data_IF_702486338728
#
_entry.id   IF_702486338728
#
_cell.length_a   1.000
_cell.length_b   1.000
_cell.length_c   1.000
_cell.angle_alpha   90.00
_cell.angle_beta   90.00
_cell.angle_gamma   90.00
#
_symmetry.space_group_name_H-M   'P 1'
#
loop_
_entity.id
_entity.type
_entity.pdbx_description
1 polymer ?
#
# COMPACT_ATOMS: atom_id res chain seq x y z
N UNK A 1 4.23 12.24 9.76
CA UNK A 1 5.28 11.73 9.12
C UNK A 1 5.40 11.96 7.92
N UNK A 2 4.91 11.81 6.96
CA UNK A 2 4.59 11.73 5.06
C UNK A 2 5.07 13.31 5.35
N UNK A 3 4.61 14.39 5.73
CA UNK A 3 4.85 15.50 5.44
C UNK A 3 5.76 16.33 5.80
N UNK A 4 6.91 15.36 7.55
CA UNK A 4 8.03 15.86 7.86
C UNK A 4 8.99 15.27 6.50
N UNK A 5 8.71 13.73 6.01
CA UNK A 5 9.41 12.98 5.41
C UNK A 5 9.52 14.05 3.64
N UNK A 6 8.57 14.73 3.25
CA UNK A 6 8.41 15.47 2.47
C UNK A 6 9.23 16.74 2.23
N UNK A 7 9.10 17.65 3.01
CA UNK A 7 10.16 18.37 4.10
C UNK A 7 11.49 18.23 4.00
N UNK A 8 11.44 17.60 4.58
CA UNK A 8 13.18 17.24 5.08
C UNK A 8 13.88 16.58 3.41
N UNK A 9 13.32 15.71 2.30
CA UNK A 9 13.25 15.22 1.25
C UNK A 9 12.82 15.43 0.20
N UNK A 10 12.62 16.95 -0.60
CA UNK A 10 11.90 17.53 -1.28
C UNK A 10 11.96 16.97 -2.60
N UNK A 11 12.83 16.10 -2.89
CA UNK A 11 13.07 15.41 -4.32
C UNK A 11 12.88 16.36 -5.40
N UNK A 12 13.47 15.73 -6.47
CA UNK A 12 13.16 16.67 -7.91
C UNK A 12 11.73 17.02 -8.26
N UNK A 13 12.03 17.75 -8.85
CA UNK A 13 10.48 18.89 -9.49
C UNK A 13 10.49 18.24 -10.29
N UNK A 14 8.93 17.32 -10.28
CA UNK A 14 8.43 16.61 -11.50
C UNK A 14 7.93 17.86 -12.79
N UNK A 15 8.98 17.76 -13.90
CA UNK A 15 8.77 18.23 -14.95
C UNK A 15 7.00 18.16 -15.51
N UNK A 16 6.19 18.83 -15.09
CA UNK A 16 4.65 18.77 -14.84
C UNK A 16 4.63 18.59 -16.46
N UNK A 17 5.34 18.88 -17.53
CA UNK A 17 4.79 19.44 -18.62
C UNK A 17 4.59 17.83 -19.44
N UNK A 18 4.67 17.06 -18.96
CA UNK A 18 4.98 15.55 -19.64
C UNK A 18 3.38 14.77 -19.53
N UNK A 19 2.33 15.13 -18.90
CA UNK A 19 0.87 14.42 -19.56
C UNK A 19 0.48 15.10 -18.21
N UNK A 20 -1.36 15.39 -19.20
CA UNK A 20 -2.41 15.65 -18.45
C UNK A 20 -3.11 14.36 -17.37
N UNK A 21 -2.54 13.47 -17.61
CA UNK A 21 -2.95 11.97 -16.84
C UNK A 21 -1.98 11.56 -15.38
N UNK A 22 -0.74 12.55 -15.51
CA UNK A 22 0.04 12.23 -14.31
C UNK A 22 -0.97 12.53 -13.25
N UNK A 23 -1.23 13.81 -13.08
CA UNK A 23 -1.79 13.73 -11.58
C UNK A 23 -2.83 12.46 -10.92
N UNK A 24 -3.59 12.35 -12.40
CA UNK A 24 -5.00 11.16 -11.83
C UNK A 24 -4.22 9.97 -11.51
N UNK A 25 -3.03 9.67 -12.28
CA UNK A 25 -2.06 8.34 -11.68
C UNK A 25 -1.62 8.48 -10.63
N UNK A 26 -1.35 9.31 -10.13
CA UNK A 26 -0.09 9.84 -8.58
C UNK A 26 -1.45 9.99 -7.25
N UNK A 27 -3.09 10.65 -8.10
CA UNK A 27 -3.99 10.45 -7.18
C UNK A 27 -4.37 9.09 -6.95
N UNK A 28 -4.74 8.46 -7.74
CA UNK A 28 -4.99 6.57 -7.43
C UNK A 28 -3.85 5.83 -6.84
N UNK A 29 -2.48 6.43 -6.69
CA UNK A 29 -1.33 5.72 -5.94
C UNK A 29 -1.50 5.83 -4.53
N UNK A 30 -1.72 7.24 -4.62
CA UNK A 30 -1.75 7.86 -3.11
C UNK A 30 -2.67 7.45 -2.14
N UNK A 31 -4.34 7.27 -2.90
CA UNK A 31 -5.69 7.21 -2.29
C UNK A 31 -5.26 5.90 -2.07
N UNK A 32 -5.16 4.61 -2.71
CA UNK A 32 -4.63 3.23 -2.66
C UNK A 32 -3.93 2.89 -1.32
N UNK A 33 -2.29 3.56 -1.29
CA UNK A 33 -1.94 3.52 -0.17
C UNK A 33 -2.48 4.21 1.28
N UNK A 34 -3.96 5.66 1.30
CA UNK A 34 -4.10 5.55 2.37
C UNK A 34 -5.33 4.45 2.41
N UNK A 35 -5.79 3.61 1.99
CA UNK A 35 -7.03 2.82 1.94
C UNK A 35 -6.17 1.33 2.27
N UNK A 36 -4.35 1.05 2.13
CA UNK A 36 -3.46 0.17 2.65
C UNK A 36 -3.57 0.44 3.61
N UNK A 37 -2.56 2.03 4.28
CA UNK A 37 -2.69 2.48 5.81
C UNK A 37 -3.75 2.18 6.52
N UNK A 38 -4.90 2.81 6.05
CA UNK A 38 -6.15 2.04 6.68
C UNK A 38 -6.52 1.18 6.96
N UNK A 39 -6.30 -0.32 6.28
CA UNK A 39 -6.34 -1.33 6.82
C UNK A 39 -5.54 -1.87 7.63
N UNK A 40 -4.28 -1.11 7.38
CA UNK A 40 -3.39 -1.71 8.59
C UNK A 40 -3.84 -1.17 10.05
N UNK A 41 -3.88 -0.36 10.14
CA UNK A 41 -4.44 0.33 11.09
C UNK A 41 -5.48 -0.24 11.97
N UNK A 42 -6.56 -0.79 11.13
CA UNK A 42 -7.63 -1.57 11.29
C UNK A 42 -7.18 -3.04 11.82
N UNK A 43 -6.57 -3.61 11.15
CA UNK A 43 -6.09 -5.10 11.34
C UNK A 43 -5.60 -4.62 12.97
N UNK A 44 -4.14 -3.87 13.25
CA UNK A 44 -3.77 -3.97 14.56
C UNK A 44 -4.43 -3.55 15.31
N UNK A 45 -5.47 -2.64 15.24
CA UNK A 45 -6.72 -2.41 16.53
C UNK A 45 -7.50 -3.98 16.64
N UNK A 46 -8.08 -4.66 15.41
CA UNK A 46 -8.51 -6.01 15.59
C UNK A 46 -7.43 -6.77 16.60
N UNK A 47 -6.33 -7.26 15.66
CA UNK A 47 -5.26 -8.35 16.68
C UNK A 47 -5.02 -7.56 18.27
N UNK A 48 -4.96 -5.90 18.64
CA UNK A 48 -5.06 -5.59 20.01
C UNK A 48 -6.30 -5.76 20.89
N UNK A 49 -7.32 -5.84 20.30
CA UNK A 49 -8.45 -6.30 20.91
C UNK A 49 -8.81 -7.57 21.10
N UNK A 50 -8.73 -8.42 20.09
CA UNK A 50 -8.46 -10.15 20.12
C UNK A 50 -7.51 -10.57 21.43
N UNK A 51 -6.35 -9.93 21.62
CA UNK A 51 -5.23 -10.12 22.69
C UNK A 51 -6.06 -9.51 24.15
N UNK A 52 -6.30 -8.65 24.22
CA UNK A 52 -7.47 -8.54 25.33
C UNK A 52 -8.00 -9.11 25.89
N UNK A 53 -9.27 -9.92 24.54
CA UNK A 53 -9.86 -10.50 25.02
C UNK A 53 -9.53 -11.99 25.29
N UNK A 54 -8.20 -12.28 24.72
CA UNK A 54 -7.49 -13.99 25.51
C UNK A 54 -6.91 -13.69 26.97
N UNK A 55 -6.82 -12.04 27.41
CA UNK A 55 -6.26 -12.25 28.78
C UNK A 55 -7.33 -11.76 29.83
N UNK A 56 -8.84 -11.87 29.31
CA UNK A 56 -9.67 -11.84 30.68
C UNK A 56 -10.16 -10.16 31.06
N UNK A 57 -9.56 -9.35 29.99
CA UNK A 57 -10.24 -7.97 30.21
C UNK A 57 -11.82 -8.01 29.55
N UNK A 58 -12.53 -7.52 30.75
CA UNK A 58 -14.09 -6.73 30.00
C UNK A 58 -13.75 -6.04 29.09
N UNK A 59 -14.64 -6.21 27.93
CA UNK A 59 -14.59 -5.09 26.64
C UNK A 59 -16.07 -4.41 27.21
N UNK A 60 -15.87 -3.73 27.98
CA UNK A 60 -16.86 -2.56 27.70
C UNK A 60 -16.32 -1.48 26.84
N UNK A 61 -17.55 -1.47 25.71
CA UNK A 61 -17.80 -0.80 24.93
C UNK A 61 -16.56 -0.46 23.54
N UNK A 62 -16.23 -1.40 23.30
CA UNK A 62 -15.32 -1.64 22.16
C UNK A 62 -16.17 -2.04 20.46
N UNK A 63 -15.73 -1.07 19.19
CA UNK A 63 -15.86 -1.98 18.34
C UNK A 63 -15.82 -3.58 17.91
N UNK A 64 -17.23 -4.26 17.87
CA UNK A 64 -17.43 -5.12 17.11
C UNK A 64 -15.98 -6.08 16.60
N UNK A 65 -15.33 -6.84 16.80
CA UNK A 65 -14.17 -7.57 15.58
C UNK A 65 -15.01 -8.28 14.79
N UNK A 66 -16.13 -8.01 14.33
CA UNK A 66 -16.53 -8.49 12.99
C UNK A 66 -16.60 -7.35 12.36
N UNK A 67 -16.73 -5.90 12.68
CA UNK A 67 -17.12 -4.76 11.89
C UNK A 67 -15.99 -4.23 11.58
N UNK A 68 -14.52 -4.72 12.60
CA UNK A 68 -13.32 -4.11 12.10
C UNK A 68 -12.83 -4.96 10.92
N UNK A 69 -12.90 -6.20 10.98
CA UNK A 69 -12.73 -7.42 10.00
C UNK A 69 -13.39 -6.87 9.01
N UNK A 70 -14.19 -6.75 8.68
CA UNK A 70 -15.11 -6.36 7.41
C UNK A 70 -14.82 -4.88 7.18
N UNK A 71 -14.63 -3.99 8.02
CA UNK A 71 -13.78 -2.43 7.50
C UNK A 71 -12.58 -2.81 6.77
N UNK A 72 -11.52 -3.84 7.59
CA UNK A 72 -10.17 -3.99 6.78
C UNK A 72 -10.24 -4.20 5.73
N UNK A 73 -11.27 -5.64 5.26
CA UNK A 73 -11.09 -6.10 4.20
C UNK A 73 -11.96 -5.14 2.79
N UNK A 74 -12.58 -4.10 3.47
CA UNK A 74 -13.41 -3.22 2.15
C UNK A 74 -12.13 -2.35 2.00
N UNK A 75 -10.95 -1.76 3.04
CA UNK A 75 -10.43 -0.90 3.03
C UNK A 75 -8.90 -1.75 1.86
N UNK A 76 -9.10 -2.99 1.93
CA UNK A 76 -7.74 -3.87 1.20
C UNK A 76 -8.72 -3.98 -0.30
N UNK A 77 -10.06 -4.68 -0.69
CA UNK A 77 -10.68 -4.40 -1.63
C UNK A 77 -10.50 -3.08 -2.76
N UNK A 78 -10.93 -2.06 -1.91
CA UNK A 78 -10.75 -0.72 -2.60
C UNK A 78 -9.20 -0.30 -3.04
N UNK A 79 -8.53 -0.40 -2.22
CA UNK A 79 -6.84 -0.25 -1.88
C UNK A 79 -6.63 -1.43 -3.48
N UNK A 80 -7.03 -2.50 -3.61
CA UNK A 80 -6.47 -3.33 -4.47
C UNK A 80 -7.05 -2.77 -5.74
N UNK A 81 -8.19 -2.63 -6.18
CA UNK A 81 -8.97 -1.84 -7.41
C UNK A 81 -8.20 -0.61 -7.49
N UNK A 82 -7.73 0.33 -6.63
CA UNK A 82 -7.00 1.43 -6.90
C UNK A 82 -5.58 1.32 -7.35
N UNK A 83 -5.04 0.35 -6.75
CA UNK A 83 -3.18 -0.11 -7.13
C UNK A 83 -3.16 -1.19 -8.39
N UNK A 84 -4.49 -1.88 -8.39
CA UNK A 84 -4.47 -2.47 -10.07
C UNK A 84 -4.70 -1.25 -11.21
N UNK A 85 -5.37 -0.26 -10.97
CA UNK A 85 -5.46 1.08 -11.95
C UNK A 85 -4.26 1.57 -12.15
N UNK A 86 -3.75 1.82 -11.10
CA UNK A 86 -2.32 2.65 -10.95
C UNK A 86 -1.13 1.90 -11.42
N UNK A 87 -1.00 0.36 -11.23
CA UNK A 87 -0.24 -0.28 -12.30
C UNK A 87 -0.50 -0.80 -13.44
N UNK A 88 -2.02 -0.82 -13.93
CA UNK A 88 -2.20 -0.72 -15.50
C UNK A 88 -2.14 0.67 -15.84
N UNK A 89 -2.42 1.93 -15.43
CA UNK A 89 -1.72 3.09 -15.63
C UNK A 89 -0.52 2.94 -16.24
N UNK A 90 0.19 2.47 -15.15
CA UNK A 90 1.83 2.82 -15.80
C UNK A 90 2.27 1.53 -16.07
N UNK A 91 1.39 0.22 -16.76
CA UNK A 91 1.86 -0.52 -17.60
C UNK A 91 1.79 -0.10 -19.47
N UNK A 92 0.69 0.35 -19.56
CA UNK A 92 -0.36 1.26 -20.84
C UNK A 92 0.17 2.58 -21.01
N UNK A 93 0.51 3.53 -19.89
CA UNK A 93 0.74 4.82 -20.42
C UNK A 93 1.83 4.99 -20.04
N UNK A 94 2.76 4.31 -19.92
CA UNK A 94 4.09 4.80 -19.17
C UNK A 94 4.36 5.65 -20.04
N UNK A 95 5.03 5.92 -20.89
CA UNK A 95 5.53 6.77 -22.26
C UNK A 95 5.05 7.83 -21.49
N UNK A 96 3.40 8.29 -21.81
CA UNK A 96 2.69 9.45 -21.83
C UNK A 96 2.91 10.09 -20.38
N UNK A 97 3.01 8.93 -19.44
CA UNK A 97 2.97 9.83 -18.04
C UNK A 97 4.38 9.94 -17.47
N UNK A 98 5.30 9.07 -18.02
CA UNK A 98 6.93 9.53 -17.49
C UNK A 98 7.74 9.51 -19.07
N UNK A 99 7.73 9.89 -20.07
CA UNK A 99 8.47 9.97 -21.31
C UNK A 99 9.41 8.41 -21.60
N UNK A 100 8.95 7.71 -20.97
CA UNK A 100 9.64 6.08 -20.98
C UNK A 100 8.81 4.58 -20.87
N UNK A 101 9.09 4.20 -21.76
CA UNK A 101 8.34 2.96 -21.55
C UNK A 101 8.66 2.17 -20.27
N UNK A 102 7.59 1.09 -20.14
CA UNK A 102 7.80 0.69 -18.66
C UNK A 102 9.24 -0.25 -18.73
N UNK A 103 9.47 0.34 -17.15
CA UNK A 103 10.83 0.14 -16.54
C UNK A 103 11.36 -1.09 -15.13
N UNK A 104 11.74 -1.72 -15.38
CA UNK A 104 11.68 -2.76 -14.37
C UNK A 104 12.79 -1.96 -13.39
N UNK A 105 12.26 -1.49 -12.25
CA UNK A 105 13.14 -1.09 -11.34
C UNK A 105 12.56 -1.53 -10.35
N UNK A 106 13.33 -1.02 -8.97
CA UNK A 106 12.97 -1.50 -7.73
C UNK A 106 11.54 -1.18 -7.23
N UNK A 107 10.81 -0.20 -7.39
CA UNK A 107 9.18 0.73 -7.58
C UNK A 107 8.71 -0.47 -8.02
N UNK A 108 8.68 -0.69 -9.23
CA UNK A 108 7.95 -1.57 -9.90
C UNK A 108 7.68 -2.90 -9.09
N UNK A 109 8.86 -3.45 -9.52
CA UNK A 109 9.17 -4.77 -8.29
C UNK A 109 8.75 -5.01 -7.21
N UNK A 110 8.42 -3.78 -6.22
CA UNK A 110 7.97 -3.86 -4.86
C UNK A 110 6.45 -3.89 -5.39
N UNK A 111 6.05 -3.05 -6.07
CA UNK A 111 4.53 -2.53 -6.29
C UNK A 111 4.09 -3.96 -7.02
N UNK A 112 4.71 -4.18 -7.47
CA UNK A 112 3.95 -6.48 -8.15
C UNK A 112 3.99 -7.39 -7.17
N UNK A 113 5.11 -7.13 -6.26
CA UNK A 113 4.88 -7.91 -4.84
C UNK A 113 4.12 -7.50 -4.14
N UNK A 114 3.79 -6.49 -4.22
CA UNK A 114 2.11 -6.27 -3.20
C UNK A 114 1.07 -6.47 -3.86
N UNK A 115 1.00 -5.90 -4.50
CA UNK A 115 0.00 -6.61 -5.65
C UNK A 115 -0.75 -7.98 -5.52
N UNK A 116 0.05 -8.80 -5.78
CA UNK A 116 0.36 -10.35 -5.87
C UNK A 116 -0.15 -10.77 -4.11
N UNK A 117 0.46 -10.13 -3.14
CA UNK A 117 0.11 -10.34 -1.97
C UNK A 117 -1.36 -10.06 -1.81
N UNK A 118 -1.89 -8.83 -1.71
CA UNK A 118 -3.22 -8.34 -1.85
C UNK A 118 -4.10 -9.19 -2.44
N UNK A 119 -3.66 -9.49 -3.69
CA UNK A 119 -4.57 -11.18 -4.90
C UNK A 119 -4.81 -12.03 -3.95
N UNK A 120 -3.79 -12.54 -3.59
CA UNK A 120 -3.89 -14.03 -2.90
C UNK A 120 -4.29 -13.63 -1.29
N UNK A 121 -4.42 -13.01 -0.87
CA UNK A 121 -5.21 -12.16 0.51
C UNK A 121 -6.91 -12.30 0.25
N UNK A 122 -6.90 -11.67 -0.77
CA UNK A 122 -8.72 -11.31 -1.43
C UNK A 122 -8.93 -12.85 -1.40
N UNK A 123 -8.09 -13.21 -2.81
CA UNK A 123 -8.69 -14.65 -3.33
C UNK A 123 -8.77 -15.95 -1.82
N UNK A 124 -7.53 -15.83 -0.92
CA UNK A 124 -7.14 -16.51 0.15
C UNK A 124 -8.42 -16.69 1.23
N UNK A 125 -9.23 -15.30 1.13
CA UNK A 125 -10.45 -14.85 2.28
C UNK A 125 -11.52 -15.31 0.93
N UNK A 126 -11.69 -15.09 -0.26
CA UNK A 126 -13.14 -15.62 -0.69
C UNK A 126 -12.63 -16.92 -0.66
N UNK A 127 -11.92 -17.77 -1.09
CA UNK A 127 -12.30 -19.35 -1.22
C UNK A 127 -11.53 -20.19 -0.15
N UNK A 128 -10.61 -20.08 0.39
CA UNK A 128 -10.70 -19.99 2.11
C UNK A 128 -11.41 -19.93 3.13
N UNK A 129 -11.44 -18.92 3.33
CA UNK A 129 -12.29 -18.30 4.13
C UNK A 129 -11.30 -17.64 5.40
N UNK A 130 -9.94 -17.30 4.62
CA UNK A 130 -9.17 -17.02 5.94
C UNK A 130 -9.67 -15.61 6.49
N UNK A 131 -9.63 -15.73 8.03
CA UNK A 131 -9.51 -14.66 8.71
C UNK A 131 -8.85 -14.68 10.02
N UNK A 132 -8.47 -13.33 10.77
CA UNK A 132 -7.78 -13.47 11.91
C UNK A 132 -6.22 -13.35 11.45
N UNK A 133 -5.48 -13.77 11.97
CA UNK A 133 -4.10 -13.78 12.45
C UNK A 133 -3.41 -14.05 11.04
N UNK A 134 -3.86 -15.33 10.12
CA UNK A 134 -3.41 -15.81 8.33
C UNK A 134 -3.58 -14.27 7.81
N UNK A 135 -4.97 -13.96 7.63
CA UNK A 135 -5.32 -12.77 6.77
C UNK A 135 -3.96 -11.70 6.81
N UNK A 136 -4.04 -11.07 8.67
CA UNK A 136 -3.30 -10.37 9.19
C UNK A 136 -1.80 -10.05 8.67
N UNK A 137 -1.37 -10.91 8.76
CA UNK A 137 -0.06 -11.63 8.15
C UNK A 137 -0.23 -11.19 6.59
N UNK A 138 -0.38 -11.59 5.73
CA UNK A 138 -0.26 -11.45 4.64
C UNK A 138 -0.87 -9.72 4.21
N UNK A 139 -1.67 -9.20 4.97
CA UNK A 139 -1.76 -7.79 4.66
C UNK A 139 -0.62 -7.58 5.40
N UNK A 140 0.06 -7.67 6.25
CA UNK A 140 1.40 -6.52 6.62
C UNK A 140 2.85 -6.54 5.59
N UNK A 141 2.40 -8.06 4.93
CA UNK A 141 3.39 -8.63 3.79
C UNK A 141 3.24 -7.83 2.49
N UNK A 142 2.00 -7.98 2.07
CA UNK A 142 1.74 -6.48 1.20
C UNK A 142 1.87 -5.11 1.54
N UNK A 143 1.64 -4.95 2.92
CA UNK A 143 1.58 -3.33 3.18
C UNK A 143 3.32 -2.84 3.18
N UNK A 144 4.30 -3.97 3.46
CA UNK A 144 5.74 -3.84 3.64
C UNK A 144 6.04 -3.43 2.38
N UNK A 145 6.27 -4.34 1.48
CA UNK A 145 6.23 -4.40 0.14
C UNK A 145 5.73 -3.21 -0.70
N UNK A 146 4.38 -2.32 -0.14
CA UNK A 146 3.93 -1.46 -0.90
C UNK A 146 5.19 -0.38 -0.10
N UNK A 147 5.05 -0.28 1.10
CA UNK A 147 6.27 0.82 2.19
C UNK A 147 7.33 0.94 0.91
N UNK A 148 7.98 -0.38 0.99
CA UNK A 148 9.40 -0.82 -0.05
C UNK A 148 9.63 0.22 -1.30
N UNK A 149 8.18 -0.02 -1.88
CA UNK A 149 8.15 0.60 -3.22
C UNK A 149 8.54 1.98 -3.58
N UNK A 150 7.99 2.64 -2.03
CA UNK A 150 8.02 4.25 -2.27
C UNK A 150 9.06 4.24 -1.20
N UNK A 151 9.59 4.20 -0.19
CA UNK A 151 10.94 4.45 0.35
C UNK A 151 11.72 3.85 -0.20
N UNK A 152 12.03 2.65 -0.72
CA UNK A 152 13.18 2.24 -1.34
C UNK A 152 13.29 2.70 -2.54
N UNK A 153 12.57 3.44 -2.90
CA UNK A 153 12.98 4.08 -4.54
C UNK A 153 13.59 5.29 -3.93
N UNK A 154 12.89 6.36 -3.17
CA UNK A 154 13.77 7.22 -2.47
C UNK A 154 15.45 6.85 -1.83
N UNK A 155 15.39 5.74 -0.98
CA UNK A 155 16.73 5.23 -0.18
C UNK A 155 17.56 5.31 -1.24
N UNK A 156 17.48 4.54 -2.42
CA UNK A 156 18.04 3.66 -3.28
C UNK A 156 18.71 5.19 -4.07
N UNK A 157 17.43 6.02 -4.86
CA UNK A 157 18.19 6.84 -5.47
C UNK A 157 18.80 8.17 -4.91
N UNK A 158 18.59 8.65 -3.70
CA UNK A 158 19.29 9.69 -3.11
C UNK A 158 20.28 9.59 -2.20
N UNK A 159 20.32 7.88 -0.99
CA UNK A 159 21.48 7.64 -0.05
C UNK A 159 22.44 7.13 -1.07
N UNK A 160 22.25 5.85 -2.02
CA UNK A 160 22.72 5.20 -2.65
C UNK A 160 23.30 5.75 -3.87
N UNK A 161 23.10 6.79 -4.88
CA UNK A 161 23.80 6.99 -6.07
C UNK A 161 24.05 8.38 -5.99
N UNK A 162 23.35 9.05 -5.27
CA UNK A 162 24.19 10.44 -5.07
C UNK A 162 25.80 9.98 -4.02
N UNK A 163 25.64 8.83 -3.28
CA UNK A 163 27.32 9.23 -3.17
C UNK A 163 28.42 8.67 -3.46
N UNK A 164 28.14 7.53 -4.58
CA UNK A 164 28.72 7.11 -5.31
C UNK A 164 28.98 7.71 -6.86
N UNK A 165 28.34 8.93 -6.86
CA UNK A 165 28.02 10.21 -7.91
C UNK A 165 29.48 11.38 -7.06
#
# INVERSE_FOLDING_TARGET
LAVLLAVVFPGSPLHVDASPWLPLHLALGIASYGLFAAAVVHAALMSHAERQMRQGADHDGGLPLLTLERLTFRFVGAGFVLLTATLAAGWFFGEQLYGKSWVWNHKSVFSLHSWIAFAVLLFGRNRFGWRGQSAVRVLYIGAIFLLLAYVGSRFVAEVLLERIA
#
